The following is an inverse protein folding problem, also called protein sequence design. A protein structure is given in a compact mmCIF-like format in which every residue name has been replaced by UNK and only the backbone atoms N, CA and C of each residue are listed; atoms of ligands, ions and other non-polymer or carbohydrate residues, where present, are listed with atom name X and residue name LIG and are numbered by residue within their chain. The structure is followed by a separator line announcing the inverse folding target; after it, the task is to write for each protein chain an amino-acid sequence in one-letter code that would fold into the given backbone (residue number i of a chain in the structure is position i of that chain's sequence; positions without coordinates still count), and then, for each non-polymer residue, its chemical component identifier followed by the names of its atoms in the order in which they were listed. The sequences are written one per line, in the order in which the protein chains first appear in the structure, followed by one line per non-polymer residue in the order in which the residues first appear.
data_IF_976171434142
#
_entry.id   IF_976171434142
#
_cell.length_a   1.000
_cell.length_b   1.000
_cell.length_c   1.000
_cell.angle_alpha   90.00
_cell.angle_beta   90.00
_cell.angle_gamma   90.00
#
_symmetry.space_group_name_H-M   'P 1'
#
loop_
_entity.id
_entity.type
_entity.pdbx_description
1 polymer ?
#
# COMPACT_ATOMS: atom_id res chain seq x y z
N UNK A 1 -5.26 30.69 12.94
CA UNK A 1 -7.09 30.72 12.12
C UNK A 1 -7.43 29.55 12.60
N UNK A 2 -8.93 29.21 12.94
CA UNK A 2 -9.36 28.67 13.63
C UNK A 2 -10.00 27.74 12.54
N UNK A 3 -9.83 26.05 12.38
CA UNK A 3 -10.82 25.67 11.40
C UNK A 3 -11.66 25.64 11.54
N UNK A 4 -12.65 26.02 10.48
CA UNK A 4 -14.16 26.30 10.27
C UNK A 4 -14.62 25.47 9.86
N UNK A 5 -15.33 24.29 10.37
CA UNK A 5 -15.96 23.14 9.78
C UNK A 5 -17.69 23.47 9.81
N UNK A 6 -17.73 23.87 8.79
CA UNK A 6 -18.59 24.24 8.45
C UNK A 6 -20.06 22.97 8.61
N UNK A 7 -19.93 21.52 8.99
CA UNK A 7 -20.43 20.41 9.20
C UNK A 7 -20.64 20.68 11.17
N UNK A 8 -21.70 20.46 11.62
CA UNK A 8 -22.21 20.43 12.50
C UNK A 8 -21.47 19.11 13.49
N UNK A 9 -21.35 18.10 12.30
CA UNK A 9 -20.95 16.76 13.05
C UNK A 9 -19.75 16.45 12.75
N UNK A 10 -18.77 17.16 11.37
CA UNK A 10 -17.50 16.52 11.85
C UNK A 10 -16.88 17.64 13.03
N UNK A 11 -17.88 18.65 13.20
CA UNK A 11 -17.06 19.57 14.43
C UNK A 11 -17.05 18.90 15.67
N UNK A 12 -18.53 18.18 15.89
CA UNK A 12 -18.60 16.84 17.09
C UNK A 12 -17.45 15.86 17.22
N UNK A 13 -17.43 15.38 16.27
CA UNK A 13 -16.90 14.09 16.02
C UNK A 13 -15.10 14.45 16.47
N UNK A 14 -14.57 15.14 15.88
CA UNK A 14 -12.70 16.29 15.82
C UNK A 14 -13.23 16.76 17.68
N UNK A 15 -14.15 17.46 17.91
CA UNK A 15 -13.72 17.65 19.45
C UNK A 15 -14.16 16.20 20.27
N UNK A 16 -14.51 14.92 20.11
CA UNK A 16 -14.67 13.74 20.77
C UNK A 16 -13.09 13.47 20.75
N UNK A 17 -12.76 13.12 19.14
CA UNK A 17 -11.34 12.44 19.24
C UNK A 17 -10.67 13.10 19.85
N UNK A 18 -10.23 14.20 19.75
CA UNK A 18 -9.54 15.52 20.17
C UNK A 18 -9.33 15.42 21.89
N UNK A 19 -11.19 14.98 22.47
CA UNK A 19 -10.63 14.89 24.23
C UNK A 19 -10.31 13.47 24.53
N UNK A 20 -11.13 12.62 23.32
CA UNK A 20 -10.42 11.09 23.74
C UNK A 20 -8.70 11.37 23.69
N UNK A 21 -7.75 11.78 22.74
CA UNK A 21 -6.39 11.88 22.86
C UNK A 21 -5.88 12.94 23.77
N UNK A 22 -6.83 13.86 24.20
CA UNK A 22 -6.24 14.83 25.23
C UNK A 22 -5.17 15.76 24.28
N UNK A 23 -5.50 15.87 23.08
CA UNK A 23 -4.79 16.74 22.40
C UNK A 23 -5.24 17.96 21.82
N UNK A 24 -4.80 19.31 21.72
CA UNK A 24 -5.50 20.61 21.11
C UNK A 24 -6.62 19.75 19.34
N UNK A 25 -7.79 20.23 19.06
CA UNK A 25 -8.17 20.38 17.71
C UNK A 25 -7.46 20.65 16.89
N UNK A 26 -6.50 21.27 16.81
CA UNK A 26 -5.49 21.62 15.69
C UNK A 26 -4.75 20.12 15.17
N UNK A 27 -4.07 19.91 16.98
CA UNK A 27 -3.20 18.99 16.55
C UNK A 27 -3.47 17.16 16.20
N UNK A 28 -4.77 16.96 16.45
CA UNK A 28 -5.69 16.26 16.20
C UNK A 28 -6.09 15.84 15.00
N UNK A 29 -6.68 17.33 14.18
CA UNK A 29 -6.58 17.32 12.62
C UNK A 29 -5.81 16.68 12.26
N UNK A 30 -4.21 17.83 12.44
CA UNK A 30 -3.16 17.61 11.89
C UNK A 30 -3.11 15.94 11.97
N UNK A 31 -3.01 15.39 12.84
CA UNK A 31 -2.24 13.83 12.84
C UNK A 31 -3.19 12.65 12.28
N UNK A 32 -4.50 13.50 12.50
CA UNK A 32 -6.11 12.29 11.56
C UNK A 32 -5.34 12.47 9.90
N UNK A 33 -4.90 13.76 9.56
CA UNK A 33 -4.74 13.99 8.08
C UNK A 33 -3.54 13.27 7.64
N UNK A 34 -2.28 13.48 8.25
CA UNK A 34 -0.98 13.04 8.12
C UNK A 34 -1.48 11.53 8.12
N UNK A 35 -1.86 10.87 9.18
CA UNK A 35 -2.24 9.42 8.88
C UNK A 35 -2.86 8.47 7.72
N UNK A 36 -4.08 9.71 7.52
CA UNK A 36 -5.03 9.63 6.25
C UNK A 36 -3.87 9.32 4.85
N UNK A 37 -2.86 10.64 4.51
CA UNK A 37 -2.35 10.84 3.88
C UNK A 37 -0.88 9.40 3.25
N UNK A 38 -0.69 9.95 4.49
CA UNK A 38 0.82 8.70 5.11
C UNK A 38 -0.41 6.96 4.05
N UNK A 39 -1.35 6.59 4.22
CA UNK A 39 -2.34 5.67 3.98
C UNK A 39 -2.62 5.63 2.77
N UNK A 40 -3.01 6.53 1.82
CA UNK A 40 -3.46 6.42 0.90
C UNK A 40 -2.14 6.98 -0.37
N UNK A 41 -1.16 7.23 0.68
CA UNK A 41 -0.03 6.81 -0.45
C UNK A 41 0.61 5.87 -0.38
N UNK A 42 0.74 4.66 0.40
CA UNK A 42 1.01 3.04 0.81
C UNK A 42 -0.23 2.34 -0.01
N UNK A 43 -1.17 2.39 -0.25
CA UNK A 43 -2.11 2.26 -0.92
C UNK A 43 -1.54 2.47 -2.48
N UNK A 44 -1.35 3.81 -2.71
CA UNK A 44 -1.20 3.87 -4.14
C UNK A 44 0.02 3.43 -4.48
N UNK A 45 0.92 3.58 -3.98
CA UNK A 45 2.39 2.42 -4.04
C UNK A 45 1.80 0.95 -4.27
N UNK A 46 1.38 0.59 -3.01
CA UNK A 46 1.30 -0.92 -3.17
C UNK A 46 0.86 -1.55 -4.42
N UNK A 47 -0.54 -0.62 -4.86
CA UNK A 47 -1.10 -1.04 -5.83
C UNK A 47 0.23 -0.59 -7.47
N UNK A 48 0.83 -0.13 -7.70
CA UNK A 48 1.84 0.83 -8.41
C UNK A 48 2.85 -0.76 -8.53
N UNK A 49 3.32 -1.33 -7.42
CA UNK A 49 3.91 -2.45 -7.45
C UNK A 49 3.21 -3.69 -7.80
N UNK A 50 1.83 -4.11 -7.41
CA UNK A 50 1.46 -5.59 -7.81
C UNK A 50 0.94 -4.76 -9.32
N UNK A 51 0.68 -3.73 -9.71
CA UNK A 51 0.61 -3.64 -11.41
C UNK A 51 2.10 -4.20 -12.33
N UNK A 52 2.75 -3.76 -11.82
CA UNK A 52 4.40 -4.25 -12.02
C UNK A 52 4.81 -5.64 -12.03
N UNK A 53 4.16 -6.20 -10.77
CA UNK A 53 4.60 -7.61 -10.54
C UNK A 53 3.41 -8.28 -11.75
N UNK A 54 2.52 -7.84 -12.02
CA UNK A 54 1.56 -8.12 -13.10
C UNK A 54 1.42 -8.39 -14.60
N UNK A 55 2.42 -7.51 -14.35
CA UNK A 55 3.30 -7.44 -15.98
C UNK A 55 4.21 -8.81 -16.50
N UNK A 56 5.12 -8.45 -14.94
CA UNK A 56 6.28 -9.62 -15.55
C UNK A 56 5.39 -10.98 -15.20
N UNK A 57 4.16 -11.36 -14.26
CA UNK A 57 3.47 -12.59 -14.67
C UNK A 57 3.08 -12.66 -16.15
N UNK A 58 2.45 -11.57 -16.77
CA UNK A 58 2.00 -11.92 -17.71
C UNK A 58 2.94 -11.96 -18.93
N UNK A 59 4.33 -11.42 -19.06
CA UNK A 59 5.41 -11.88 -19.71
C UNK A 59 5.66 -13.50 -19.61
N UNK A 60 5.55 -13.69 -18.88
CA UNK A 60 6.26 -14.98 -18.10
C UNK A 60 4.94 -15.81 -19.01
N UNK A 61 3.73 -15.92 -18.24
CA UNK A 61 2.92 -16.89 -19.34
C UNK A 61 2.58 -16.62 -20.53
N UNK A 62 3.35 -15.50 -21.53
CA UNK A 62 3.13 -15.81 -22.71
C UNK A 62 4.54 -16.64 -23.23
N UNK A 63 5.43 -16.89 -22.40
CA UNK A 63 6.18 -17.71 -22.87
C UNK A 63 5.15 -19.31 -22.65
N UNK A 64 5.45 -20.27 -24.14
CA UNK A 64 5.24 -21.41 -23.77
C UNK A 64 5.89 -22.23 -23.10
N UNK A 65 5.42 -23.17 -22.34
CA UNK A 65 6.18 -24.19 -21.32
C UNK A 65 6.80 -25.28 -22.53
N UNK A 66 7.96 -25.46 -22.00
CA UNK A 66 8.55 -26.48 -23.39
C UNK A 66 8.34 -28.08 -22.28
N UNK A 67 7.31 -29.14 -22.80
CA UNK A 67 6.85 -30.11 -22.31
C UNK A 67 8.16 -30.82 -22.07
N UNK A 68 9.34 -30.47 -23.36
CA UNK A 68 10.26 -31.90 -22.96
C UNK A 68 11.56 -31.24 -21.97
N UNK A 69 11.01 -30.01 -21.51
CA UNK A 69 12.07 -29.46 -20.45
C UNK A 69 11.52 -30.01 -18.96
N UNK A 70 12.44 -30.74 -18.77
CA UNK A 70 12.50 -31.25 -16.80
C UNK A 70 12.94 -30.83 -16.22
N UNK A 71 12.53 -29.96 -15.46
CA UNK A 71 12.89 -28.76 -14.20
C UNK A 71 12.97 -29.65 -13.09
N UNK A 72 13.95 -30.64 -12.81
CA UNK A 72 14.42 -31.23 -11.95
C UNK A 72 15.92 -30.78 -10.81
N UNK A 73 16.04 -31.41 -9.86
CA UNK A 73 17.32 -31.22 -9.15
C UNK A 73 18.72 -31.60 -10.27
N UNK A 74 18.29 -32.41 -11.12
CA UNK A 74 19.72 -32.45 -11.77
C UNK A 74 20.21 -31.53 -12.80
N UNK A 75 18.55 -30.90 -13.37
CA UNK A 75 18.66 -29.49 -14.45
C UNK A 75 19.43 -28.31 -13.35
N UNK A 76 18.80 -27.83 -11.98
CA UNK A 76 19.81 -27.05 -11.13
C UNK A 76 21.10 -27.44 -10.56
N UNK A 77 21.23 -28.72 -10.54
CA UNK A 77 22.97 -28.84 -9.44
C UNK A 77 23.67 -28.30 -11.63
N UNK A 78 23.17 -29.26 -12.95
CA UNK A 78 23.74 -28.64 -14.27
C UNK A 78 24.25 -27.07 -14.27
N UNK A 79 23.59 -25.96 -13.75
CA UNK A 79 23.65 -24.90 -13.97
C UNK A 79 24.43 -24.22 -13.10
N UNK A 80 24.74 -24.68 -12.00
CA UNK A 80 25.95 -24.00 -10.51
C UNK A 80 27.26 -24.81 -10.37
N UNK A 81 27.56 -25.95 -11.81
CA UNK A 81 28.79 -26.54 -11.42
C UNK A 81 29.98 -25.53 -12.89
N UNK A 82 29.41 -24.40 -13.33
CA UNK A 82 30.11 -23.54 -13.80
C UNK A 82 30.78 -22.76 -12.57
#
# INVERSE_FOLDING_TARGET
MAFHVRDPETDRVVRALAAAKGTSLTDTIRDACEKALAEASRAAERERRLAAIRVIQERLAAHPDDPNVVIDKAFWDSLNDE
#
